data_IF_909730792372
#
_entry.id   IF_909730792372
#
_cell.length_a   1.000
_cell.length_b   1.000
_cell.length_c   1.000
_cell.angle_alpha   90.00
_cell.angle_beta   90.00
_cell.angle_gamma   90.00
#
_symmetry.space_group_name_H-M   'P 1'
#
loop_
_entity.id
_entity.type
_entity.pdbx_description
1 polymer ?
#
# COMPACT_ATOMS: atom_id res chain seq x y z
N UNK A 1 -6.57 19.46 -2.43
CA UNK A 1 -4.70 20.50 -2.24
C UNK A 1 -4.12 19.47 -2.76
N UNK A 2 -3.19 20.32 -3.71
CA UNK A 2 -2.46 19.48 -4.56
C UNK A 2 -1.22 19.65 -4.12
N UNK A 3 -0.43 17.89 -3.85
CA UNK A 3 0.43 17.62 -3.49
C UNK A 3 1.90 17.67 -4.24
N UNK A 4 2.78 18.44 -3.57
CA UNK A 4 3.61 18.55 -4.21
C UNK A 4 4.60 17.27 -5.25
N UNK A 5 4.76 16.16 -4.39
CA UNK A 5 5.07 14.50 -4.35
C UNK A 5 3.96 13.76 -4.23
N UNK A 6 3.62 13.32 -5.15
CA UNK A 6 2.62 12.02 -4.86
C UNK A 6 2.68 10.72 -4.66
N UNK A 7 4.15 10.86 -4.40
CA UNK A 7 5.18 9.67 -3.36
C UNK A 7 6.50 10.06 -3.59
N UNK A 8 6.83 9.16 -2.71
CA UNK A 8 8.46 9.30 -2.45
C UNK A 8 8.69 7.71 -2.37
N UNK A 9 9.63 7.60 -3.12
CA UNK A 9 10.04 5.93 -3.03
C UNK A 9 11.62 6.32 -3.21
N UNK A 10 12.39 4.98 -3.09
CA UNK A 10 13.44 4.43 -2.58
C UNK A 10 13.21 2.85 -4.02
N UNK A 11 14.27 3.00 -4.78
CA UNK A 11 14.36 1.50 -5.96
C UNK A 11 15.45 0.89 -5.23
N UNK A 12 14.97 -0.74 -4.81
CA UNK A 12 16.28 -1.29 -4.18
C UNK A 12 16.60 -1.47 -2.60
N UNK A 13 16.42 -0.24 -1.74
CA UNK A 13 16.76 0.01 -0.81
C UNK A 13 16.84 -0.91 0.63
N UNK A 14 15.89 -1.69 0.35
CA UNK A 14 16.25 -2.74 1.35
C UNK A 14 16.49 -3.85 1.01
N UNK A 15 17.18 -4.62 2.13
CA UNK A 15 17.84 -5.89 1.66
C UNK A 15 17.24 -7.33 1.59
N UNK A 16 17.78 -7.93 0.29
CA UNK A 16 17.09 -9.01 0.12
C UNK A 16 17.07 -10.06 1.16
N UNK A 17 17.81 -10.12 2.21
CA UNK A 17 18.02 -10.45 3.37
C UNK A 17 16.50 -10.49 4.16
N UNK A 18 16.18 -9.55 3.94
CA UNK A 18 15.48 -8.58 4.79
C UNK A 18 13.83 -9.01 4.21
N UNK A 19 13.68 -8.73 3.07
CA UNK A 19 12.64 -8.80 2.29
C UNK A 19 12.40 -10.89 2.10
N UNK A 20 13.53 -11.66 2.43
CA UNK A 20 13.40 -12.88 2.42
C UNK A 20 13.02 -13.64 3.60
N UNK A 21 13.93 -12.60 4.96
CA UNK A 21 12.70 -13.26 6.08
C UNK A 21 11.66 -12.72 6.47
N UNK A 22 11.03 -11.61 5.85
CA UNK A 22 9.45 -11.06 5.83
C UNK A 22 8.51 -12.25 5.42
N UNK A 23 9.20 -12.90 3.94
CA UNK A 23 8.49 -13.78 3.35
C UNK A 23 7.96 -15.22 4.41
N UNK A 24 9.35 -15.53 4.57
CA UNK A 24 9.50 -16.86 5.75
C UNK A 24 8.66 -16.63 6.61
N UNK A 25 8.78 -15.71 7.86
CA UNK A 25 8.49 -15.58 8.47
C UNK A 25 6.37 -15.70 8.30
N UNK A 26 6.14 -14.76 6.86
CA UNK A 26 4.86 -14.48 7.32
C UNK A 26 4.32 -15.89 6.38
N UNK A 27 4.67 -16.97 6.02
CA UNK A 27 4.31 -18.47 5.49
C UNK A 27 4.13 -18.77 6.64
N UNK A 28 4.78 -18.72 7.82
CA UNK A 28 4.91 -19.72 8.90
C UNK A 28 3.56 -19.27 9.83
N UNK A 29 2.95 -18.45 8.91
CA UNK A 29 1.76 -18.05 9.92
C UNK A 29 0.12 -18.27 8.84
N UNK A 30 -1.59 -18.03 9.78
CA UNK A 30 -2.07 -18.46 8.77
C UNK A 30 -2.82 -17.87 8.03
N UNK A 31 -3.20 -17.77 6.93
CA UNK A 31 -3.94 -16.87 5.97
C UNK A 31 -4.68 -16.51 5.97
N UNK A 32 -5.27 -15.06 5.55
CA UNK A 32 -6.66 -15.05 5.67
C UNK A 32 -6.73 -14.40 4.01
N UNK A 33 -8.38 -14.54 3.73
CA UNK A 33 -8.64 -13.80 2.15
C UNK A 33 -8.70 -12.60 2.55
N UNK A 34 -7.89 -11.56 1.85
CA UNK A 34 -8.36 -10.29 1.82
C UNK A 34 -9.78 -9.65 1.18
N UNK A 35 -10.24 -9.34 1.52
CA UNK A 35 -11.78 -8.44 1.45
C UNK A 35 -11.80 -6.91 1.75
N UNK A 36 -12.28 -6.42 0.93
CA UNK A 36 -12.56 -4.88 1.41
C UNK A 36 -14.33 -4.88 1.06
N UNK A 37 -14.70 -3.86 1.94
CA UNK A 37 -15.63 -3.42 1.43
C UNK A 37 -16.23 -3.13 0.14
N UNK A 38 -17.08 -3.79 -0.07
CA UNK A 38 -17.55 -3.09 -1.79
C UNK A 38 -17.63 -1.49 -1.84
N UNK A 39 -16.58 -0.91 -2.57
CA UNK A 39 -17.60 0.83 -2.65
C UNK A 39 -18.89 0.79 -3.35
N UNK A 40 -19.60 1.55 -2.54
CA UNK A 40 -21.18 1.24 -3.49
C UNK A 40 -20.97 2.53 -3.96
N UNK A 41 -20.62 2.71 -5.35
CA UNK A 41 -20.54 3.08 -6.43
C UNK A 41 -21.15 2.59 -7.37
N UNK A 42 -21.98 3.54 -8.58
CA UNK A 42 -22.25 3.38 -9.69
C UNK A 42 -21.81 3.08 -10.95
N UNK A 43 -20.20 3.47 -10.67
CA UNK A 43 -19.50 3.23 -11.30
C UNK A 43 -18.71 1.53 -11.44
N UNK A 44 -18.76 0.74 -12.33
CA UNK A 44 -18.26 -0.67 -12.61
C UNK A 44 -16.53 -1.04 -12.30
N UNK A 45 -16.29 0.14 -12.63
CA UNK A 45 -14.86 0.27 -13.13
C UNK A 45 -14.48 0.70 -11.20
N UNK A 46 -14.85 1.33 -10.29
CA UNK A 46 -14.54 1.35 -9.06
C UNK A 46 -15.11 0.62 -8.13
N UNK A 47 -16.19 -0.45 -8.23
CA UNK A 47 -16.54 -1.47 -7.49
C UNK A 47 -15.97 -2.39 -7.48
N UNK A 48 -14.92 -2.93 -8.28
CA UNK A 48 -13.95 -3.44 -8.55
C UNK A 48 -13.31 -4.01 -6.74
N UNK A 49 -13.74 -5.32 -6.52
CA UNK A 49 -13.56 -5.59 -5.53
C UNK A 49 -11.72 -6.73 -5.34
N UNK A 50 -10.84 -6.23 -4.43
CA UNK A 50 -9.89 -7.40 -4.21
C UNK A 50 -10.00 -8.79 -3.87
N UNK A 51 -9.13 -8.91 -5.15
CA UNK A 51 -8.80 -10.26 -5.03
C UNK A 51 -7.21 -10.35 -4.49
N UNK A 52 -7.30 -11.26 -3.22
CA UNK A 52 -5.96 -11.10 -3.00
C UNK A 52 -5.39 -12.31 -1.36
N UNK A 53 -4.83 -12.89 -0.97
CA UNK A 53 -4.77 -13.15 0.32
C UNK A 53 -3.62 -12.38 1.46
N UNK A 54 -3.90 -12.18 2.32
CA UNK A 54 -3.47 -11.46 3.52
C UNK A 54 -3.34 -12.60 4.67
N UNK A 55 -2.14 -11.70 5.70
CA UNK A 55 -0.97 -12.68 6.40
C UNK A 55 -1.07 -10.85 7.60
N UNK A 56 -1.65 -10.98 8.85
CA UNK A 56 -1.23 -9.83 9.53
C UNK A 56 0.27 -10.14 10.21
N UNK A 57 0.93 -9.21 10.58
CA UNK A 57 2.53 -9.08 10.89
C UNK A 57 2.56 -7.68 12.04
N UNK A 58 2.86 -7.92 13.44
CA UNK A 58 3.09 -7.05 14.37
C UNK A 58 4.30 -7.29 14.63
N UNK A 59 5.22 -7.48 14.40
CA UNK A 59 6.77 -7.24 14.92
C UNK A 59 7.69 -6.46 14.58
N UNK A 60 8.19 -6.24 15.77
CA UNK A 60 8.94 -4.88 15.65
C UNK A 60 9.94 -4.92 15.03
N UNK A 61 10.62 -5.61 14.98
CA UNK A 61 12.49 -5.97 13.32
C UNK A 61 11.79 -5.15 12.49
N UNK A 62 10.50 -5.19 11.88
CA UNK A 62 10.24 -4.35 10.59
C UNK A 62 9.89 -2.97 10.83
N UNK A 63 9.15 -2.97 11.68
CA UNK A 63 8.89 -1.35 11.89
C UNK A 63 10.24 -0.65 12.22
N UNK A 64 11.05 -1.34 12.89
CA UNK A 64 12.32 -0.45 12.84
C UNK A 64 13.62 -0.42 11.54
N UNK A 65 13.18 -1.22 10.53
CA UNK A 65 14.09 -0.98 9.73
C UNK A 65 13.29 0.10 8.47
N UNK A 66 11.81 0.10 8.77
CA UNK A 66 11.13 0.89 7.78
C UNK A 66 11.08 2.40 8.61
N UNK A 67 11.13 2.35 9.94
CA UNK A 67 10.70 3.70 10.38
C UNK A 67 11.61 4.96 10.15
N UNK A 68 13.21 4.85 9.37
CA UNK A 68 14.15 5.89 8.85
C UNK A 68 13.24 6.40 7.67
N UNK A 69 13.28 5.53 6.33
CA UNK A 69 12.59 5.31 5.53
C UNK A 69 10.91 6.41 5.55
N UNK A 70 10.08 5.88 6.41
CA UNK A 70 9.27 6.84 6.62
C UNK A 70 9.26 8.18 7.31
N UNK A 71 10.15 8.64 7.94
CA UNK A 71 10.66 9.99 8.29
C UNK A 71 11.38 10.94 7.61
N UNK A 72 12.29 9.91 6.51
CA UNK A 72 12.63 10.69 4.97
C UNK A 72 11.61 10.98 4.15
N UNK A 73 10.79 10.23 4.12
CA UNK A 73 9.44 10.67 2.96
C UNK A 73 9.19 11.66 3.24
N UNK A 74 8.34 11.64 4.61
CA UNK A 74 7.32 12.47 5.04
C UNK A 74 7.71 14.30 4.64
N UNK A 75 9.60 13.73 5.05
CA UNK A 75 10.40 15.46 5.04
C UNK A 75 10.02 15.54 3.95
N UNK A 76 11.14 15.08 2.98
CA UNK A 76 11.51 15.11 1.94
C UNK A 76 10.66 15.13 0.21
N UNK A 77 9.59 14.38 0.71
CA UNK A 77 8.01 14.93 -0.06
C UNK A 77 7.46 16.00 0.86
N UNK A 78 8.07 16.96 1.84
CA UNK A 78 6.77 17.95 1.88
C UNK A 78 5.73 17.74 2.76
N UNK A 79 5.62 16.98 3.41
CA UNK A 79 4.20 16.21 3.48
C UNK A 79 4.45 16.68 4.79
N UNK A 80 5.14 16.64 5.57
CA UNK A 80 5.21 17.04 7.07
C UNK A 80 4.23 16.64 8.03
N UNK A 81 3.81 14.98 7.79
CA UNK A 81 2.72 14.66 8.55
C UNK A 81 3.04 14.59 9.99
N UNK A 82 1.92 15.10 10.94
CA UNK A 82 2.05 14.22 12.47
C UNK A 82 1.48 13.20 12.26
N UNK A 83 2.28 12.06 12.88
CA UNK A 83 2.61 10.28 12.32
C UNK A 83 2.26 9.58 13.92
N UNK A 84 1.94 9.64 14.89
CA UNK A 84 1.78 8.95 16.06
C UNK A 84 1.50 7.41 16.29
N UNK A 85 1.17 6.62 14.90
CA UNK A 85 1.07 5.46 15.14
C UNK A 85 1.09 4.55 14.24
N UNK A 86 1.22 3.16 13.80
CA UNK A 86 1.46 2.54 12.85
C UNK A 86 0.17 1.16 12.94
N UNK A 87 0.06 1.21 11.90
CA UNK A 87 -1.08 -0.08 11.71
C UNK A 87 -0.56 -1.35 11.76
N UNK A 88 -0.69 -2.99 12.26
CA UNK A 88 -0.33 -3.83 11.96
C UNK A 88 0.49 -4.17 10.64
N UNK A 89 0.95 -4.50 10.19
CA UNK A 89 1.65 -4.58 8.49
C UNK A 89 1.02 -5.93 8.33
N UNK A 90 0.56 -5.48 6.66
CA UNK A 90 -0.30 -6.31 6.19
C UNK A 90 0.24 -7.03 4.96
N UNK A 91 1.05 -8.21 4.84
CA UNK A 91 1.40 -9.50 4.04
C UNK A 91 0.76 -9.75 2.80
N UNK A 92 0.93 -9.57 1.66
CA UNK A 92 -0.44 -9.93 0.81
C UNK A 92 0.88 -10.30 -0.16
N UNK A 93 -0.28 -11.59 -0.30
CA UNK A 93 0.09 -12.33 -1.82
C UNK A 93 -1.00 -12.31 -2.91
N UNK A 94 -0.42 -11.88 -3.85
CA UNK A 94 -1.13 -11.93 -5.17
C UNK A 94 -0.32 -13.09 -6.32
N UNK A 95 -1.32 -14.03 -6.37
CA UNK A 95 -1.40 -14.92 -7.48
C UNK A 95 -1.24 -14.32 -8.78
N UNK A 96 -1.34 -15.49 -9.98
CA UNK A 96 -1.64 -15.15 -11.01
C UNK A 96 -3.60 -14.81 -11.26
N UNK A 97 -4.29 -13.57 -11.85
CA UNK A 97 -5.24 -12.89 -12.12
C UNK A 97 -5.65 -12.48 -10.34
N UNK A 98 -4.59 -12.26 -9.34
CA UNK A 98 -5.07 -11.45 -8.20
C UNK A 98 -5.13 -10.27 -8.34
N UNK A 99 -5.18 -9.39 -7.75
CA UNK A 99 -5.44 -7.92 -8.37
C UNK A 99 -6.22 -7.01 -7.06
N UNK A 100 -6.07 -5.61 -6.96
CA UNK A 100 -6.72 -4.47 -5.72
C UNK A 100 -6.78 -3.66 -6.95
N UNK A 101 -8.03 -3.38 -7.41
CA UNK A 101 -8.67 -2.43 -7.86
C UNK A 101 -8.81 -1.00 -7.04
N UNK A 102 -9.23 -0.28 -7.85
CA UNK A 102 -9.11 1.63 -7.60
C UNK A 102 -9.45 1.67 -5.93
N UNK A 103 -8.90 2.51 -4.95
CA UNK A 103 -9.20 2.99 -3.87
C UNK A 103 -8.08 3.92 -3.26
N UNK A 104 -8.66 4.52 -2.28
CA UNK A 104 -7.60 5.25 -1.20
C UNK A 104 -7.82 4.58 -0.41
N UNK A 105 -6.65 4.64 1.04
CA UNK A 105 -6.19 3.71 2.52
C UNK A 105 -6.87 4.78 3.29
N UNK A 106 -7.16 6.28 3.25
CA UNK A 106 -8.04 6.78 3.93
C UNK A 106 -9.35 6.62 4.27
N UNK A 107 -9.59 6.30 5.33
CA UNK A 107 -11.23 6.26 6.15
C UNK A 107 -11.82 7.43 6.01
N UNK A 108 -13.11 7.20 5.40
CA UNK A 108 -14.02 8.67 5.03
C UNK A 108 -13.91 8.71 6.55
N UNK A 109 -15.23 9.94 6.88
CA UNK A 109 -15.76 10.40 8.46
C UNK A 109 -16.57 9.32 9.05
N UNK A 110 -17.66 8.58 7.54
CA UNK A 110 -18.77 7.47 8.21
C UNK A 110 -18.13 6.19 9.06
N UNK A 111 -16.68 5.64 7.88
CA UNK A 111 -15.70 4.57 8.49
C UNK A 111 -15.63 5.08 10.55
N UNK A 112 -14.64 6.74 9.86
CA UNK A 112 -14.00 6.48 11.41
C UNK A 112 -15.11 6.54 12.58
N UNK A 113 -16.56 7.37 12.16
CA UNK A 113 -17.54 7.53 13.31
C UNK A 113 -17.92 6.31 13.69
N UNK A 114 -18.15 5.05 12.59
CA UNK A 114 -18.50 3.68 12.63
C UNK A 114 -17.71 3.16 13.80
N UNK A 115 -16.31 3.06 13.50
CA UNK A 115 -15.23 2.48 14.44
C UNK A 115 -14.69 2.86 15.34
N UNK A 116 -15.31 4.33 15.63
CA UNK A 116 -14.82 4.90 17.16
C UNK A 116 -13.44 5.11 16.86
N UNK A 117 -12.97 5.76 15.87
CA UNK A 117 -11.92 6.38 15.41
C UNK A 117 -11.56 7.87 15.31
N UNK A 118 -10.46 8.17 16.24
CA UNK A 118 -9.76 9.48 16.72
C UNK A 118 -8.43 10.00 15.88
N UNK A 119 -8.12 8.54 14.99
CA UNK A 119 -6.96 9.12 14.21
C UNK A 119 -7.67 8.34 12.79
N UNK A 120 -6.78 8.95 11.29
CA UNK A 120 -7.07 8.78 10.44
C UNK A 120 -5.63 8.28 9.34
N UNK A 121 -5.34 7.83 8.76
CA UNK A 121 -4.52 7.11 7.69
C UNK A 121 -3.82 8.46 7.09
N UNK A 122 -2.80 8.89 7.33
CA UNK A 122 -1.90 9.94 6.50
C UNK A 122 -1.26 9.61 5.73
N UNK A 123 -0.12 8.35 5.92
CA UNK A 123 0.65 7.72 4.48
C UNK A 123 0.97 5.97 4.65
N UNK A 124 0.93 5.79 3.49
CA UNK A 124 0.66 4.30 2.94
C UNK A 124 1.93 3.91 2.80
N UNK A 125 2.37 2.47 2.89
CA UNK A 125 3.71 2.12 2.75
C UNK A 125 3.64 1.25 2.02
N UNK A 126 4.40 0.76 0.36
CA UNK A 126 4.49 -0.64 0.27
C UNK A 126 5.90 -0.98 0.03
N UNK A 127 6.17 -2.14 -0.29
CA UNK A 127 7.69 -2.48 0.17
C UNK A 127 7.09 -4.41 -0.69
N UNK A 128 7.77 -4.04 -1.62
CA UNK A 128 7.87 -5.30 -2.74
C UNK A 128 8.78 -6.05 -2.57
N UNK A 129 8.43 -7.10 -1.96
CA UNK A 129 9.20 -8.21 -1.31
C UNK A 129 9.56 -9.43 -2.63
N UNK A 130 8.87 -9.31 -3.52
CA UNK A 130 8.94 -10.63 -5.22
C UNK A 130 10.55 -9.93 -5.85
N UNK A 131 10.83 -10.53 -6.52
CA UNK A 131 12.11 -10.81 -7.32
C UNK A 131 11.11 -10.27 -8.54
N UNK A 132 11.42 -9.47 -9.43
CA UNK A 132 10.72 -9.18 -10.76
C UNK A 132 10.54 -10.97 -11.41
N UNK A 133 11.55 -11.57 -11.49
CA UNK A 133 11.86 -13.11 -12.33
C UNK A 133 10.73 -13.63 -12.20
N UNK A 134 10.08 -13.45 -10.45
CA UNK A 134 9.45 -14.15 -10.19
C UNK A 134 8.07 -14.05 -10.23
N UNK A 135 7.59 -13.01 -11.25
CA UNK A 135 6.13 -12.92 -11.56
C UNK A 135 6.21 -11.45 -12.83
N UNK A 136 4.72 -11.36 -13.82
CA UNK A 136 4.69 -10.39 -14.49
C UNK A 136 3.28 -9.79 -14.18
N UNK A 137 2.94 -8.31 -14.57
CA UNK A 137 1.91 -7.48 -14.59
C UNK A 137 2.04 -7.03 -12.86
N UNK A 138 1.08 -7.16 -12.17
CA UNK A 138 0.94 -6.27 -10.70
C UNK A 138 1.65 -5.04 -10.68
N UNK A 139 1.33 -4.31 -11.35
CA UNK A 139 1.64 -3.19 -11.21
C UNK A 139 1.27 -2.18 -10.25
N UNK A 140 1.99 -1.46 -9.30
CA UNK A 140 1.45 -0.42 -8.68
C UNK A 140 0.78 0.91 -9.46
N UNK A 141 -0.09 1.31 -9.87
CA UNK A 141 -0.50 3.17 -10.30
C UNK A 141 -1.41 3.82 -9.36
N UNK A 142 -1.01 5.19 -9.67
CA UNK A 142 -1.76 6.32 -8.87
C UNK A 142 -2.69 6.86 -9.95
N UNK A 143 -3.75 7.05 -9.40
CA UNK A 143 -4.41 8.74 -9.91
C UNK A 143 -4.19 9.80 -9.52
N UNK A 144 -3.40 10.56 -10.59
CA UNK A 144 -3.22 11.78 -9.85
C UNK A 144 -4.22 13.13 -9.56
N UNK A 145 -5.46 12.25 -10.10
CA UNK A 145 -6.97 13.19 -10.18
C UNK A 145 -7.60 12.73 -8.67
N UNK A 146 -8.39 13.55 -8.90
CA UNK A 146 -9.49 13.62 -7.18
C UNK A 146 -10.19 12.24 -7.59
N UNK A 147 -10.56 11.69 -8.48
CA UNK A 147 -10.96 10.11 -8.45
C UNK A 147 -10.98 9.52 -9.82
N UNK A 148 -10.67 8.19 -10.39
CA UNK A 148 -10.41 7.60 -11.48
C UNK A 148 -11.53 7.21 -12.02
N UNK A 149 -12.74 8.17 -12.18
CA UNK A 149 -14.25 7.81 -12.87
C UNK A 149 -14.45 7.95 -14.23
N UNK A 150 -13.33 8.75 -14.28
CA UNK A 150 -13.17 9.11 -16.44
C UNK A 150 -11.88 8.28 -17.20
N UNK A 151 -10.78 9.51 -17.43
CA UNK A 151 -9.48 8.77 -17.91
C UNK A 151 -8.85 9.74 -17.29
N UNK A 152 -8.30 8.20 -15.75
CA UNK A 152 -7.09 8.96 -14.81
C UNK A 152 -5.87 9.30 -15.55
N UNK A 153 -5.47 10.33 -15.26
CA UNK A 153 -3.78 10.37 -15.59
C UNK A 153 -3.49 9.56 -14.31
N UNK A 154 -2.60 8.78 -15.02
CA UNK A 154 -2.26 7.74 -14.50
C UNK A 154 -0.85 7.46 -14.37
N UNK A 155 0.03 7.75 -13.01
CA UNK A 155 1.78 7.68 -12.35
C UNK A 155 1.75 6.18 -12.25
N UNK A 156 2.70 5.76 -13.27
CA UNK A 156 3.49 4.36 -12.45
C UNK A 156 4.88 4.32 -12.27
N UNK A 157 5.71 3.48 -11.94
CA UNK A 157 7.02 3.62 -12.04
C UNK A 157 7.38 1.75 -12.44
N UNK A 158 8.02 1.04 -13.13
CA UNK A 158 8.21 0.10 -13.26
C UNK A 158 9.27 -0.85 -11.87
N UNK A 159 10.00 0.04 -11.59
CA UNK A 159 10.83 0.30 -9.76
C UNK A 159 10.15 -0.14 -9.03
N UNK A 160 8.67 0.77 -8.87
CA UNK A 160 7.98 -0.06 -7.56
C UNK A 160 7.96 -1.87 -7.13
N UNK A 161 8.28 -2.37 -8.83
CA UNK A 161 8.23 -4.00 -8.72
C UNK A 161 9.53 -4.98 -8.44
N UNK A 162 10.69 -4.05 -8.04
CA UNK A 162 11.43 -4.55 -7.95
C UNK A 162 11.77 -4.81 -6.25
N UNK A 163 11.90 -5.88 -6.05
CA UNK A 163 12.60 -6.84 -4.69
C UNK A 163 13.29 -5.28 -3.88
N UNK A 164 13.14 -5.54 -2.38
CA UNK A 164 13.50 -4.04 -1.99
C UNK A 164 13.16 -3.25 -2.15
N UNK A 165 12.21 -2.67 -2.91
CA UNK A 165 11.71 -1.25 -3.29
C UNK A 165 10.51 -1.06 -2.47
N UNK A 166 10.55 0.36 -1.66
CA UNK A 166 9.69 0.90 -0.60
C UNK A 166 9.63 2.02 -1.72
N UNK A 167 7.91 1.93 -1.41
CA UNK A 167 7.24 3.68 -1.84
C UNK A 167 6.29 4.14 -0.91
N UNK A 168 6.50 5.22 -0.70
CA UNK A 168 5.36 5.96 0.44
C UNK A 168 4.45 6.98 -0.13
N UNK A 169 3.13 7.34 0.49
CA UNK A 169 2.10 7.84 -0.35
C UNK A 169 1.15 8.10 0.25
N UNK A 170 0.41 9.70 0.39
CA UNK A 170 -0.31 9.93 1.10
C UNK A 170 -1.91 9.05 1.23
N UNK A 171 -2.27 8.42 2.24
CA UNK A 171 -3.32 7.53 2.64
C UNK A 171 -4.36 8.02 1.49
N UNK A 172 -4.94 9.22 1.32
CA UNK A 172 -5.98 9.96 0.22
C UNK A 172 -5.72 9.43 -1.03
N UNK A 173 -4.49 8.97 -1.55
CA UNK A 173 -4.56 8.86 -3.05
C UNK A 173 -5.10 7.58 -3.52
N UNK A 174 -5.52 7.63 -4.38
CA UNK A 174 -6.41 6.57 -5.81
C UNK A 174 -4.93 5.99 -6.17
N UNK A 175 -4.91 5.04 -5.97
CA UNK A 175 -4.00 3.66 -6.27
C UNK A 175 -4.75 2.34 -6.44
N UNK A 176 -4.00 1.14 -7.67
CA UNK A 176 -4.48 0.15 -7.63
C UNK A 176 -3.40 -0.35 -7.83
N UNK A 177 -3.19 -1.73 -7.57
CA UNK A 177 -2.42 -2.91 -8.02
C UNK A 177 -3.33 -3.99 -9.22
N UNK A 178 -2.28 -3.66 -10.33
CA UNK A 178 -3.19 -4.78 -11.41
C UNK A 178 -3.09 -5.56 -11.42
N UNK A 179 -4.07 -6.90 -12.05
CA UNK A 179 -3.56 -7.93 -12.05
C UNK A 179 -2.37 -8.54 -12.23
N UNK A 180 -2.10 -9.67 -11.42
CA UNK A 180 -0.68 -10.02 -11.97
C UNK A 180 -0.76 -11.40 -13.11
N UNK A 181 -0.17 -11.11 -14.05
CA UNK A 181 -0.23 -11.93 -15.35
C UNK A 181 0.17 -13.31 -15.13
N UNK A 182 1.32 -14.13 -14.19
CA UNK A 182 2.16 -14.54 -13.69
C UNK A 182 3.00 -15.08 -13.01
N UNK A 183 3.13 -15.87 -12.41
CA UNK A 183 3.70 -16.15 -11.09
C UNK A 183 3.22 -15.48 -9.90
N UNK A 184 3.83 -15.10 -8.70
CA UNK A 184 3.38 -14.97 -7.62
C UNK A 184 3.99 -13.72 -7.05
N UNK A 185 3.32 -12.56 -6.55
CA UNK A 185 3.79 -11.67 -5.82
C UNK A 185 3.79 -11.26 -4.55
N UNK A 186 4.65 -11.18 -3.56
CA UNK A 186 4.68 -10.54 -2.69
C UNK A 186 4.98 -9.31 -1.83
N UNK A 187 4.01 -8.67 -1.41
CA UNK A 187 4.11 -7.15 -0.77
C UNK A 187 3.99 -6.98 0.72
N UNK A 188 4.53 -6.24 1.21
CA UNK A 188 4.52 -5.43 2.52
C UNK A 188 3.68 -4.12 2.56
N UNK A 189 2.54 -3.84 2.82
CA UNK A 189 1.90 -3.15 3.40
C UNK A 189 2.07 -2.08 4.62
N UNK A 190 2.09 -1.17 5.38
CA UNK A 190 1.79 -0.54 6.67
C UNK A 190 1.10 0.90 6.34
N UNK A 191 0.25 1.06 7.27
CA UNK A 191 -0.85 2.10 7.37
C UNK A 191 0.22 3.03 8.55
N UNK A 192 0.42 4.38 8.35
CA UNK A 192 0.87 4.69 9.43
C UNK A 192 -0.27 6.31 9.85
N UNK A 193 -0.75 6.40 10.66
CA UNK A 193 -1.69 7.17 11.08
C UNK A 193 -1.44 8.15 12.21
N UNK A 194 -2.17 9.19 12.46
CA UNK A 194 -1.92 10.23 13.40
C UNK A 194 -3.85 11.42 13.48
N UNK A 195 -3.64 12.47 13.93
CA UNK A 195 -4.84 12.76 14.34
C UNK A 195 -5.37 13.47 13.22
N UNK A 196 -6.93 13.54 12.86
CA UNK A 196 -7.12 14.26 11.43
C UNK A 196 -7.17 15.24 11.20
N UNK A 197 -6.84 15.89 9.67
CA UNK A 197 -6.75 17.28 9.79
C UNK A 197 -8.07 18.17 10.15
N UNK A 198 -7.20 18.96 10.51
CA UNK A 198 -8.00 20.41 11.06
C UNK A 198 -8.23 21.31 10.48
#
# INVERSE_FOLDING_TARGET
MRVQHPFWYWNKSLSLKFCDDIIKFAKSKRKRVGRTKSLKTDNPTLSSVRNSNIIWLDETWIYREIQPYLKLANKNAGWNYEIDNAEPCQFTIYNSNEFYGWHTDRFDKEDLKKYDRDRNRKLSMTLCLSDRKDYTGGDLEFCIESSPDTTPDILTNEEFGNKGSICFFPSFMWHRVKPVLKGTRYMLVIWFGGKDFR
#
